data_IF_338173262823
#
_entry.id   IF_338173262823
#
_cell.length_a   1.000
_cell.length_b   1.000
_cell.length_c   1.000
_cell.angle_alpha   90.00
_cell.angle_beta   90.00
_cell.angle_gamma   90.00
#
_symmetry.space_group_name_H-M   'P 1'
#
loop_
_entity.id
_entity.type
_entity.pdbx_description
1 polymer ?
#
# COMPACT_ATOMS: atom_id res chain seq x y z
N UNK A 1 -6.75 28.77 -28.42
CA UNK A 1 -6.41 27.06 -28.56
C UNK A 1 -6.96 27.11 -26.94
N UNK A 2 -7.96 26.48 -27.28
CA UNK A 2 -9.09 26.20 -25.76
C UNK A 2 -7.53 25.09 -24.94
N UNK A 3 -7.46 25.37 -23.81
CA UNK A 3 -6.74 24.32 -22.73
C UNK A 3 -7.94 23.29 -22.44
N UNK A 4 -7.39 22.03 -22.66
CA UNK A 4 -8.08 21.05 -22.55
C UNK A 4 -7.74 20.91 -20.85
N UNK A 5 -8.75 21.21 -19.80
CA UNK A 5 -8.97 20.79 -18.68
C UNK A 5 -8.65 19.18 -18.98
N UNK A 6 -7.64 19.33 -18.27
CA UNK A 6 -6.71 17.86 -18.14
C UNK A 6 -7.80 17.05 -17.10
N UNK A 7 -9.00 16.02 -17.40
CA UNK A 7 -9.77 15.59 -16.50
C UNK A 7 -9.01 14.45 -16.42
N UNK A 8 -8.33 14.39 -15.50
CA UNK A 8 -7.86 12.85 -14.88
C UNK A 8 -8.96 12.04 -14.72
N UNK A 9 -10.37 11.76 -14.09
CA UNK A 9 -11.60 11.07 -14.28
C UNK A 9 -11.88 10.71 -16.10
N UNK A 10 -11.84 11.78 -16.71
CA UNK A 10 -12.08 11.48 -18.13
C UNK A 10 -11.35 10.50 -18.96
N UNK A 11 -10.31 10.32 -18.22
CA UNK A 11 -9.13 9.89 -18.97
C UNK A 11 -9.27 8.53 -18.17
N UNK A 12 -9.33 8.28 -17.19
CA UNK A 12 -9.44 7.32 -16.38
C UNK A 12 -10.55 6.18 -16.38
N UNK A 13 -11.62 7.15 -17.16
CA UNK A 13 -12.85 6.30 -17.72
C UNK A 13 -12.71 5.67 -18.86
N UNK A 14 -11.77 5.70 -19.61
CA UNK A 14 -11.15 4.59 -20.38
C UNK A 14 -10.39 3.62 -20.59
N UNK A 15 -10.08 3.23 -19.27
CA UNK A 15 -9.35 2.14 -18.88
C UNK A 15 -10.12 1.24 -18.29
N UNK A 16 -9.60 -0.09 -18.76
CA UNK A 16 -10.50 -1.34 -18.42
C UNK A 16 -10.52 -1.75 -17.34
N UNK A 17 -11.22 -1.83 -16.22
CA UNK A 17 -11.05 -2.94 -14.96
C UNK A 17 -10.27 -4.07 -14.97
N UNK A 18 -9.73 -4.74 -14.03
CA UNK A 18 -9.61 -6.01 -13.73
C UNK A 18 -10.04 -6.72 -12.65
N UNK A 19 -9.53 -7.57 -12.58
CA UNK A 19 -10.25 -8.65 -11.22
C UNK A 19 -8.76 -9.00 -10.60
N UNK A 20 -8.62 -9.11 -9.22
CA UNK A 20 -7.55 -9.67 -8.51
C UNK A 20 -8.42 -10.77 -7.58
N UNK A 21 -8.27 -11.31 -7.69
CA UNK A 21 -8.40 -12.82 -6.64
C UNK A 21 -7.01 -13.26 -6.52
N UNK A 22 -6.99 -13.85 -4.72
CA UNK A 22 -5.85 -14.65 -4.32
C UNK A 22 -5.23 -14.05 -2.60
N UNK A 23 -4.07 -14.64 -2.54
CA UNK A 23 -4.06 -14.16 -1.17
C UNK A 23 -2.89 -13.16 -0.96
N UNK A 24 -3.55 -12.13 0.29
CA UNK A 24 -2.62 -10.92 0.30
C UNK A 24 -2.45 -10.60 1.48
N UNK A 25 -1.34 -10.06 1.82
CA UNK A 25 -1.05 -9.66 3.40
C UNK A 25 -0.59 -8.18 3.74
N UNK A 26 -1.07 -8.15 5.08
CA UNK A 26 -0.51 -6.29 5.68
C UNK A 26 0.01 -6.47 6.97
N UNK A 27 0.96 -5.76 7.50
CA UNK A 27 1.44 -5.60 8.59
C UNK A 27 0.47 -4.63 9.60
N UNK A 28 0.24 -4.79 10.52
CA UNK A 28 -0.10 -3.57 11.35
C UNK A 28 0.45 -4.00 13.26
N UNK A 29 -0.10 -2.38 13.64
CA UNK A 29 0.76 -2.67 15.22
C UNK A 29 -0.56 -3.72 15.37
N UNK A 30 0.04 -4.49 16.34
CA UNK A 30 -1.03 -5.74 17.22
C UNK A 30 -1.86 -5.36 17.82
N UNK A 31 -2.05 -4.07 18.61
CA UNK A 31 -4.08 -2.87 18.86
C UNK A 31 -4.42 -3.03 17.75
N UNK A 32 -4.34 -3.33 16.39
CA UNK A 32 -5.03 -3.22 15.56
C UNK A 32 -5.66 -4.04 14.70
N UNK A 33 -4.92 -5.70 15.30
CA UNK A 33 -5.42 -6.88 14.34
C UNK A 33 -6.68 -7.29 14.34
N UNK A 34 -7.50 -7.20 15.35
CA UNK A 34 -8.77 -7.26 15.12
C UNK A 34 -9.87 -6.35 14.03
N UNK A 35 -9.07 -4.97 13.51
CA UNK A 35 -10.21 -4.27 12.76
C UNK A 35 -8.58 -4.06 11.69
N UNK A 36 -7.64 -5.15 11.34
CA UNK A 36 -7.16 -4.72 10.46
C UNK A 36 -7.62 -4.62 9.12
N UNK A 37 -8.58 -5.30 8.12
CA UNK A 37 -9.15 -4.99 7.22
C UNK A 37 -10.45 -3.94 6.99
N UNK A 38 -10.52 -3.25 7.79
CA UNK A 38 -11.67 -2.12 7.77
C UNK A 38 -11.47 -1.13 6.95
N UNK A 39 -9.96 -0.92 6.26
CA UNK A 39 -9.47 0.37 5.80
C UNK A 39 -9.61 1.66 6.77
N UNK A 40 -8.53 2.50 6.51
CA UNK A 40 -8.59 3.62 6.99
C UNK A 40 -8.45 5.39 6.38
N UNK A 41 -9.34 5.87 6.79
CA UNK A 41 -9.09 7.68 5.60
C UNK A 41 -7.74 8.30 6.58
N UNK A 42 -6.62 8.01 6.30
CA UNK A 42 -5.04 7.85 6.84
C UNK A 42 -4.36 8.68 6.09
N UNK A 43 -3.79 9.74 5.89
CA UNK A 43 -2.52 10.35 5.21
C UNK A 43 -1.77 8.82 4.83
N UNK A 44 -1.57 8.98 3.44
CA UNK A 44 -0.72 7.49 3.13
C UNK A 44 -0.58 7.91 1.29
N UNK A 45 0.13 7.25 0.69
CA UNK A 45 0.29 7.24 -0.84
C UNK A 45 -0.94 6.89 -1.81
N UNK A 46 -1.51 6.29 -1.09
CA UNK A 46 -2.78 6.15 -1.80
C UNK A 46 -4.32 6.94 -1.39
N UNK A 47 -3.78 7.47 0.04
CA UNK A 47 -5.16 8.09 0.79
C UNK A 47 -4.50 9.22 1.57
N UNK A 48 -5.79 9.91 1.98
CA UNK A 48 -5.91 11.58 2.76
C UNK A 48 -6.44 11.05 4.02
N UNK A 49 -5.78 12.08 4.77
CA UNK A 49 -7.17 12.27 6.41
C UNK A 49 -8.02 12.79 5.78
N UNK A 50 -9.17 12.40 5.97
CA UNK A 50 -10.81 12.74 6.19
C UNK A 50 -10.98 12.37 4.33
N UNK A 51 -10.42 11.62 3.93
CA UNK A 51 -10.63 10.66 2.69
C UNK A 51 -11.47 9.77 2.63
N UNK A 52 -11.89 9.04 1.64
CA UNK A 52 -12.27 7.77 1.71
C UNK A 52 -11.42 6.38 2.45
N UNK A 53 -11.96 5.80 3.24
CA UNK A 53 -10.94 4.37 3.41
C UNK A 53 -10.44 3.53 2.93
N UNK A 54 -9.03 3.65 3.14
CA UNK A 54 -8.18 3.01 2.23
C UNK A 54 -7.36 2.07 2.93
N UNK A 55 -7.95 0.72 2.35
CA UNK A 55 -7.27 -0.77 2.57
C UNK A 55 -6.11 -0.69 1.92
N UNK A 56 -5.09 -1.02 2.76
CA UNK A 56 -3.70 -1.47 1.98
C UNK A 56 -2.84 -3.04 2.13
N UNK A 57 -2.61 -3.21 0.89
CA UNK A 57 -2.14 -5.11 1.07
C UNK A 57 -1.19 -5.11 -0.19
N UNK A 58 -0.56 -6.47 0.79
CA UNK A 58 1.01 -6.64 -0.19
C UNK A 58 1.27 -8.02 -0.49
N UNK A 59 1.74 -8.60 -1.47
CA UNK A 59 2.51 -9.16 -1.91
C UNK A 59 3.82 -9.32 -2.66
N UNK A 60 4.43 -10.13 -2.67
CA UNK A 60 4.93 -11.33 -1.81
C UNK A 60 5.19 -11.06 0.06
N UNK A 61 5.49 -11.70 0.69
CA UNK A 61 5.87 -11.18 2.54
C UNK A 61 7.10 -10.31 2.34
N UNK A 62 7.77 -10.79 1.46
CA UNK A 62 8.60 -10.01 1.58
C UNK A 62 8.39 -8.38 1.31
N UNK A 63 8.03 -7.66 0.75
CA UNK A 63 7.50 -6.68 0.02
C UNK A 63 6.60 -6.12 1.33
N UNK A 64 5.74 -6.48 2.42
CA UNK A 64 5.12 -6.51 3.24
C UNK A 64 6.09 -6.37 4.28
N UNK A 65 7.35 -7.09 4.49
CA UNK A 65 8.16 -6.90 5.39
C UNK A 65 9.38 -5.70 4.99
N UNK A 66 9.62 -5.33 4.03
CA UNK A 66 10.32 -4.14 3.39
C UNK A 66 9.34 -2.97 3.50
N UNK A 67 8.31 -2.83 3.63
CA UNK A 67 7.53 -1.57 3.49
C UNK A 67 7.34 -1.21 5.10
N UNK A 68 7.41 -2.41 6.02
CA UNK A 68 7.61 -1.93 7.58
C UNK A 68 8.56 -1.34 7.63
N UNK A 69 9.93 -2.48 6.80
CA UNK A 69 11.31 -1.32 7.50
C UNK A 69 11.00 -0.09 6.36
N UNK A 70 10.75 0.11 5.39
CA UNK A 70 10.62 1.54 4.70
C UNK A 70 10.05 2.88 5.84
N UNK A 71 8.62 1.97 6.66
CA UNK A 71 8.16 3.02 7.62
C UNK A 71 8.45 3.04 9.28
N UNK A 72 9.04 2.02 9.53
CA UNK A 72 9.34 2.39 11.02
C UNK A 72 10.88 2.06 11.07
N UNK A 73 11.87 2.06 10.35
CA UNK A 73 13.69 1.87 10.68
C UNK A 73 13.88 2.45 9.24
N UNK A 74 13.73 3.09 7.97
CA UNK A 74 14.49 3.88 7.21
C UNK A 74 14.41 5.18 7.89
N UNK A 75 13.16 5.68 8.00
CA UNK A 75 13.38 6.86 8.59
C UNK A 75 13.84 7.84 10.26
N UNK A 76 14.68 6.25 10.88
CA UNK A 76 15.18 6.66 12.04
C UNK A 76 17.05 6.42 11.45
N UNK A 77 17.36 5.80 10.88
CA UNK A 77 18.74 5.70 10.45
C UNK A 77 19.40 6.88 9.73
N UNK A 78 19.52 7.69 10.85
CA UNK A 78 19.81 9.23 10.18
C UNK A 78 21.50 8.99 10.34
N UNK A 79 22.40 8.20 11.40
CA UNK A 79 23.27 8.05 11.34
C UNK A 79 24.03 6.56 11.65
N UNK A 80 24.94 5.92 11.62
CA UNK A 80 25.57 4.66 11.57
C UNK A 80 25.72 4.51 12.98
N UNK A 81 24.98 3.39 13.27
CA UNK A 81 25.58 3.44 15.10
C UNK A 81 24.68 3.76 15.93
N UNK A 82 24.03 4.65 15.80
CA UNK A 82 22.75 4.81 17.14
C UNK A 82 22.09 3.68 16.95
N UNK A 83 21.54 3.27 18.49
CA UNK A 83 20.13 2.59 18.61
C UNK A 83 18.74 2.98 18.10
N UNK A 84 18.67 2.27 17.35
CA UNK A 84 17.39 2.80 16.90
C UNK A 84 15.76 2.25 18.27
N UNK A 85 14.68 3.11 17.91
CA UNK A 85 14.09 3.09 19.30
C UNK A 85 13.09 1.57 19.32
N UNK A 86 12.82 0.78 20.51
CA UNK A 86 11.67 -0.38 20.25
C UNK A 86 10.87 -0.11 19.35
N UNK A 87 10.55 -0.76 18.48
CA UNK A 87 9.52 -1.67 17.89
C UNK A 87 8.17 -1.91 18.25
N UNK A 88 7.14 -1.42 18.07
CA UNK A 88 5.90 -1.53 18.99
C UNK A 88 5.50 -2.98 17.91
N UNK A 89 5.16 -4.45 18.67
CA UNK A 89 5.16 -5.13 18.00
C UNK A 89 4.09 -5.00 17.20
N UNK A 90 4.24 -6.02 15.54
CA UNK A 90 3.31 -5.93 14.70
C UNK A 90 2.42 -7.02 14.40
N UNK A 91 1.42 -7.32 13.56
CA UNK A 91 1.18 -8.73 13.39
C UNK A 91 1.03 -8.25 11.59
N UNK A 92 1.43 -9.67 11.04
CA UNK A 92 1.37 -10.07 9.77
C UNK A 92 -0.17 -10.43 9.25
N UNK A 93 -1.13 -9.70 8.74
CA UNK A 93 -2.17 -10.46 8.41
C UNK A 93 -2.61 -11.01 7.44
N UNK A 94 -2.59 -12.56 7.22
CA UNK A 94 -2.85 -12.77 5.94
C UNK A 94 -4.69 -12.80 5.52
N UNK A 95 -4.97 -12.74 4.38
CA UNK A 95 -6.35 -12.49 3.67
C UNK A 95 -6.47 -13.02 2.23
N UNK A 96 -7.49 -13.66 2.26
CA UNK A 96 -7.91 -13.85 0.49
C UNK A 96 -8.93 -12.56 0.20
N UNK A 97 -8.98 -12.11 -1.06
CA UNK A 97 -9.37 -10.71 -1.66
C UNK A 97 -9.83 -11.52 -2.94
N UNK A 98 -10.66 -11.45 -3.17
CA UNK A 98 -11.73 -11.32 -4.94
C UNK A 98 -12.51 -10.57 -4.81
N UNK A 99 -12.31 -9.75 -5.75
CA UNK A 99 -12.53 -8.02 -6.25
C UNK A 99 -11.86 -7.57 -7.94
N UNK A 100 -13.51 -7.60 -8.06
CA UNK A 100 -13.57 -7.40 -9.74
C UNK A 100 -13.26 -5.57 -10.48
N UNK A 101 -12.87 -4.62 -10.01
CA UNK A 101 -13.35 -3.57 -10.50
C UNK A 101 -11.75 -2.97 -9.61
N UNK A 102 -10.93 -3.58 -10.67
CA UNK A 102 -9.44 -2.80 -9.92
C UNK A 102 -8.89 -2.00 -11.29
N UNK A 103 -8.38 -0.71 -10.73
CA UNK A 103 -7.54 0.02 -11.63
C UNK A 103 -6.01 -0.62 -11.39
N UNK A 104 -5.94 -1.21 -13.04
CA UNK A 104 -4.36 -1.93 -12.97
C UNK A 104 -3.34 -0.54 -13.45
N UNK A 105 -2.51 -0.52 -12.16
CA UNK A 105 -0.83 0.36 -12.23
C UNK A 105 -0.14 -0.45 -12.87
N UNK A 106 -0.03 -1.98 -12.75
CA UNK A 106 0.95 -2.49 -13.51
C UNK A 106 0.88 -2.64 -15.18
N UNK A 107 -0.22 -2.20 -15.41
CA UNK A 107 -0.21 -1.85 -17.18
C UNK A 107 0.37 -1.04 -17.46
N UNK A 108 1.37 -0.57 -18.53
CA UNK A 108 1.99 0.55 -19.25
C UNK A 108 0.81 1.34 -20.02
N UNK A 109 -0.10 0.91 -20.45
CA UNK A 109 -1.36 1.72 -20.88
C UNK A 109 -1.99 2.66 -19.98
N UNK A 110 -2.20 1.53 -18.87
CA UNK A 110 -2.93 2.71 -17.74
C UNK A 110 -2.29 3.69 -17.09
N UNK A 111 -1.21 3.49 -16.80
CA UNK A 111 0.16 4.40 -16.65
C UNK A 111 -0.14 5.38 -17.46
N UNK A 112 -0.17 5.39 -18.91
CA UNK A 112 0.11 6.44 -19.66
C UNK A 112 -1.48 7.59 -19.50
N UNK A 113 -2.56 6.77 -19.54
CA UNK A 113 -3.83 7.42 -19.08
C UNK A 113 -3.81 8.39 -18.38
N UNK A 114 -3.20 7.76 -16.82
CA UNK A 114 -3.10 8.38 -16.07
C UNK A 114 -1.94 9.96 -15.58
N UNK A 115 -0.93 9.54 -16.53
CA UNK A 115 0.24 9.94 -16.50
C UNK A 115 0.96 10.07 -15.51
N UNK A 116 1.33 8.63 -14.75
CA UNK A 116 2.16 8.24 -14.01
C UNK A 116 3.48 7.23 -14.13
N UNK A 117 4.65 8.26 -13.47
CA UNK A 117 5.59 6.71 -13.97
C UNK A 117 6.04 5.76 -12.87
N UNK A 118 6.64 5.02 -13.57
CA UNK A 118 7.14 3.98 -12.53
C UNK A 118 7.60 4.63 -11.32
N UNK A 119 8.64 5.59 -11.59
CA UNK A 119 9.72 6.72 -10.51
C UNK A 119 8.80 6.98 -9.09
N UNK A 120 7.95 7.56 -9.70
CA UNK A 120 6.71 7.93 -8.56
C UNK A 120 5.70 7.24 -8.11
N UNK A 121 5.59 5.95 -8.60
CA UNK A 121 4.89 4.81 -7.81
C UNK A 121 5.74 4.40 -6.46
N UNK A 122 7.08 4.17 -7.07
CA UNK A 122 7.97 3.49 -6.24
C UNK A 122 9.36 4.95 -5.60
N UNK A 123 8.77 5.99 -5.26
CA UNK A 123 9.15 7.20 -4.74
C UNK A 123 9.36 6.93 -3.41
N UNK A 124 10.14 7.69 -2.70
CA UNK A 124 10.23 7.50 -1.22
C UNK A 124 9.54 8.24 -0.50
N UNK A 125 9.12 7.76 0.50
CA UNK A 125 8.11 8.62 1.99
C UNK A 125 7.97 9.99 2.08
N UNK A 126 9.64 10.54 1.48
CA UNK A 126 9.55 12.26 1.37
C UNK A 126 8.93 12.60 0.10
N UNK A 127 8.71 12.53 -0.50
CA UNK A 127 8.01 12.84 -2.09
C UNK A 127 6.67 13.24 -2.12
N UNK A 128 6.54 14.79 -1.42
CA UNK A 128 5.17 14.89 -1.29
C UNK A 128 4.64 15.05 -2.94
N UNK A 129 5.37 15.00 -3.72
CA UNK A 129 4.82 15.78 -5.23
C UNK A 129 4.39 13.95 -5.98
N UNK A 130 4.97 12.63 -5.96
CA UNK A 130 4.53 11.81 -6.13
C UNK A 130 3.14 11.06 -5.41
N UNK A 131 3.34 11.54 -4.04
CA UNK A 131 2.15 11.23 -2.93
C UNK A 131 0.98 11.99 -3.51
N UNK A 132 1.42 12.95 -4.00
CA UNK A 132 -0.05 14.01 -4.24
C UNK A 132 -0.50 13.25 -6.09
N UNK A 133 0.58 13.15 -6.79
CA UNK A 133 -0.14 12.14 -8.43
C UNK A 133 -0.66 11.11 -7.80
N UNK A 134 -0.21 10.26 -6.41
CA UNK A 134 -0.96 8.88 -6.49
C UNK A 134 -2.53 9.17 -5.61
N UNK A 135 -2.46 9.81 -4.41
CA UNK A 135 -3.44 10.37 -4.14
C UNK A 135 -4.80 10.90 -5.12
N UNK A 136 -4.26 11.80 -6.25
CA UNK A 136 -5.54 12.13 -7.33
C UNK A 136 -5.92 10.93 -7.98
N UNK A 137 -5.22 10.00 -8.07
CA UNK A 137 -5.21 8.43 -9.23
C UNK A 137 -6.22 7.98 -8.29
N UNK A 138 -6.15 7.99 -6.92
CA UNK A 138 -7.22 7.09 -6.10
C UNK A 138 -8.10 7.76 -6.03
N UNK A 139 -8.15 9.08 -6.04
CA UNK A 139 -9.79 9.72 -6.18
C UNK A 139 -10.59 9.90 -7.02
N UNK A 140 -9.63 10.11 -8.49
CA UNK A 140 -10.26 9.78 -9.23
C UNK A 140 -10.90 8.18 -9.42
N UNK A 141 -10.03 7.13 -9.36
CA UNK A 141 -10.60 5.89 -9.21
C UNK A 141 -12.23 6.01 -8.28
N UNK A 142 -11.86 6.54 -7.39
CA UNK A 142 -12.78 6.26 -6.63
C UNK A 142 -14.47 7.03 -6.42
N UNK A 143 -13.97 8.11 -7.30
CA UNK A 143 -15.33 8.73 -8.27
C UNK A 143 -15.58 7.55 -9.10
N UNK A 144 -14.86 7.00 -9.94
CA UNK A 144 -15.66 6.63 -10.88
C UNK A 144 -16.05 5.00 -10.37
N UNK A 145 -16.12 4.91 -9.09
CA UNK A 145 -16.47 3.74 -8.44
C UNK A 145 -15.61 2.46 -9.21
N UNK A 146 -14.86 2.52 -8.85
CA UNK A 146 -13.19 1.68 -8.58
C UNK A 146 -13.14 1.19 -7.44
N UNK A 147 -13.68 -0.35 -6.88
CA UNK A 147 -13.13 -0.96 -5.77
C UNK A 147 -12.08 -0.81 -5.01
N UNK A 148 -10.85 -0.53 -5.75
CA UNK A 148 -9.57 -0.41 -5.89
C UNK A 148 -8.98 -0.09 -7.07
N UNK A 149 -7.60 -0.20 -6.60
CA UNK A 149 -6.52 -0.10 -7.30
C UNK A 149 -4.85 -1.25 -7.19
N UNK A 150 -4.57 -1.59 -7.86
CA UNK A 150 -3.26 -2.48 -7.94
C UNK A 150 -2.07 -1.93 -8.71
N UNK A 151 -0.48 -1.49 -8.42
CA UNK A 151 0.34 -0.97 -8.69
C UNK A 151 1.80 -1.88 -8.11
N UNK A 152 2.51 -1.84 -8.68
CA UNK A 152 3.54 -2.08 -8.50
C UNK A 152 4.18 -1.85 -7.22
N UNK A 153 4.82 -2.46 -6.33
CA UNK A 153 4.98 -1.80 -4.45
C UNK A 153 6.22 -1.03 -4.47
N UNK A 154 5.74 -0.08 -3.74
CA UNK A 154 7.19 0.98 -3.72
C UNK A 154 8.87 0.96 -3.01
N UNK A 155 8.20 -0.57 -2.52
CA UNK A 155 9.62 -1.53 -2.37
C UNK A 155 10.32 -1.61 -3.53
N UNK A 156 9.76 -1.80 -4.78
CA UNK A 156 10.42 -2.70 -5.80
C UNK A 156 9.98 -3.91 -5.70
N UNK A 157 9.43 -4.47 -4.99
CA UNK A 157 9.36 -5.73 -4.43
C UNK A 157 8.00 -6.43 -4.55
N UNK A 158 7.26 -6.89 -5.57
CA UNK A 158 6.07 -7.34 -5.80
C UNK A 158 5.21 -6.18 -5.98
N UNK A 159 4.15 -6.45 -5.71
CA UNK A 159 2.74 -5.73 -5.60
C UNK A 159 2.15 -4.65 -4.34
N UNK A 160 0.97 -3.94 -4.45
CA UNK A 160 0.52 -3.12 -3.65
C UNK A 160 -0.71 -3.35 -4.25
N UNK A 161 -1.83 -3.81 -3.49
CA UNK A 161 -3.23 -3.55 -3.67
C UNK A 161 -3.73 -2.42 -2.80
N UNK A 162 -4.58 -2.03 -3.09
CA UNK A 162 -5.07 -0.73 -2.54
C UNK A 162 -6.38 -1.03 -3.06
N UNK A 163 -7.48 -1.61 -1.38
CA UNK A 163 -9.23 -1.56 -1.51
C UNK A 163 -9.78 -0.04 -0.88
N UNK A 164 -10.53 0.40 -1.58
CA UNK A 164 -11.53 1.33 -1.11
C UNK A 164 -12.71 0.96 -0.49
N UNK A 165 -12.87 0.37 1.04
CA UNK A 165 -13.69 -0.84 1.78
C UNK A 165 -15.05 -0.29 1.89
N UNK A 166 -15.30 1.15 1.67
CA UNK A 166 -16.20 1.69 1.11
C UNK A 166 -17.37 1.32 0.28
N UNK A 167 -16.70 1.07 -0.92
CA UNK A 167 -16.79 0.59 -2.47
C UNK A 167 -16.86 -0.79 -2.56
N UNK A 168 -16.60 -1.39 -1.40
CA UNK A 168 -16.60 -2.98 -1.56
C UNK A 168 -18.05 -3.28 -1.38
N UNK A 169 -18.42 -4.89 -2.32
CA UNK A 169 -19.62 -5.41 -1.76
C UNK A 169 -19.28 -6.60 -0.85
N UNK A 170 -20.44 -7.05 -0.22
CA UNK A 170 -20.02 -7.63 0.73
C UNK A 170 -19.39 -9.22 0.58
N UNK A 171 -19.54 -9.50 -1.01
CA UNK A 171 -19.06 -10.71 -0.95
C UNK A 171 -17.40 -10.37 -1.53
N UNK A 172 -17.08 -9.03 -2.10
CA UNK A 172 -15.59 -8.28 -2.15
C UNK A 172 -14.95 -8.21 -1.05
N UNK A 173 -15.34 -8.33 0.35
CA UNK A 173 -14.80 -7.98 1.61
C UNK A 173 -13.62 -8.90 1.69
N UNK A 174 -12.39 -8.57 1.79
CA UNK A 174 -11.06 -9.41 2.63
C UNK A 174 -11.47 -10.43 3.65
N UNK A 175 -11.36 -11.55 3.49
CA UNK A 175 -11.48 -12.23 4.72
C UNK A 175 -10.18 -12.64 4.99
N UNK A 176 -9.78 -12.51 6.68
CA UNK A 176 -8.87 -12.82 7.50
C UNK A 176 -8.63 -14.27 7.56
N UNK A 177 -7.51 -15.21 6.97
CA UNK A 177 -7.55 -16.38 7.09
C UNK A 177 -5.87 -16.75 7.58
N UNK A 178 -5.53 -16.27 8.24
CA UNK A 178 -4.07 -16.32 9.32
C UNK A 178 -3.46 -14.87 9.69
N UNK A 179 -2.88 -15.01 10.77
CA UNK A 179 -2.12 -13.68 11.68
C UNK A 179 -1.23 -13.93 12.74
N UNK A 180 -0.19 -13.68 12.45
CA UNK A 180 1.30 -14.18 13.14
C UNK A 180 1.86 -12.72 13.48
N UNK A 181 1.80 -13.08 14.41
CA UNK A 181 2.57 -11.69 15.62
C UNK A 181 4.02 -11.84 15.21
N UNK A 182 4.40 -10.15 15.15
CA UNK A 182 5.74 -10.52 15.00
C UNK A 182 6.45 -9.49 16.61
N UNK A 183 7.21 -10.16 17.14
CA UNK A 183 7.64 -9.11 18.55
C UNK A 183 8.99 -8.68 17.87
N UNK A 184 9.78 -8.88 16.72
CA UNK A 184 10.35 -8.36 16.29
C UNK A 184 10.32 -8.47 14.64
N UNK A 185 10.37 -7.21 14.11
CA UNK A 185 10.54 -7.11 12.77
C UNK A 185 11.68 -8.21 11.83
N UNK A 186 11.08 -9.31 11.12
CA UNK A 186 11.28 -10.23 10.54
C UNK A 186 12.11 -9.96 9.53
N UNK A 187 13.61 -10.97 9.04
CA UNK A 187 15.37 -10.03 8.55
C UNK A 187 14.16 -9.66 7.20
N UNK A 188 15.12 -8.14 7.15
CA UNK A 188 15.26 -7.32 5.76
C UNK A 188 15.85 -8.10 4.60
N UNK A 189 14.82 -8.47 3.90
CA UNK A 189 14.90 -9.08 2.73
C UNK A 189 15.73 -8.52 1.71
N UNK A 190 15.84 -6.97 1.91
CA UNK A 190 17.20 -6.27 1.00
C UNK A 190 18.39 -6.73 1.67
N UNK A 191 18.67 -7.38 3.08
CA UNK A 191 19.83 -7.45 3.07
C UNK A 191 20.21 -8.94 4.70
N UNK A 192 20.01 -9.97 3.70
CA UNK A 192 19.51 -10.95 3.70
C UNK A 192 20.64 -11.44 4.93
N UNK A 193 21.97 -11.21 4.85
CA UNK A 193 23.00 -10.95 6.13
C UNK A 193 22.65 -10.55 7.71
N UNK A 194 22.36 -9.36 7.66
CA UNK A 194 21.42 -8.15 9.06
C UNK A 194 20.53 -9.02 9.68
N UNK A 195 20.85 -9.96 10.64
CA UNK A 195 20.41 -10.36 12.05
C UNK A 195 20.64 -9.41 12.69
N UNK A 196 19.88 -7.93 12.50
CA UNK A 196 20.43 -7.19 14.01
C UNK A 196 19.50 -7.76 15.15
N UNK A 197 20.17 -8.10 15.86
CA UNK A 197 19.77 -8.29 17.34
C UNK A 197 19.62 -6.81 17.34
N UNK A 198 18.48 -6.37 17.76
CA UNK A 198 17.66 -5.36 18.56
C UNK A 198 17.45 -5.74 20.09
N UNK A 199 18.69 -5.67 20.50
CA UNK A 199 18.30 -5.80 22.35
C UNK A 199 17.31 -4.67 22.70
N UNK A 200 16.20 -5.39 23.17
CA UNK A 200 14.99 -4.81 23.81
C UNK A 200 15.72 -4.08 25.14
N UNK A 201 16.01 -3.02 25.57
CA UNK A 201 16.12 -2.49 26.50
C UNK A 201 14.76 -2.27 27.36
N UNK A 202 14.76 -3.01 28.49
CA UNK A 202 13.54 -3.19 29.53
C UNK A 202 13.05 -1.99 30.17
#
# INVERSE_FOLDING_TARGET
MIDRVDNLPARLAQASATSINGTWQRHVAVRFAATALDGRSATGRWGTEGGYPVLYLGRPTDSVTVEAYRHLIDPLVTDPGQPLPPIRPRALITCTVNVTTILDLRSAATRALVDITPEQLQSDTADKAAYAACQNIAAAAHQLEYHGLIAPAATKLGETLVLFTDLLTQEEQPTKTDEQMWTQLPPDPRDPGQSRHLTVVR
#
